data_IF_921740721473
#
_entry.id   IF_921740721473
#
_cell.length_a   1.000
_cell.length_b   1.000
_cell.length_c   1.000
_cell.angle_alpha   90.00
_cell.angle_beta   90.00
_cell.angle_gamma   90.00
#
_symmetry.space_group_name_H-M   'P 1'
#
loop_
_entity.id
_entity.type
_entity.pdbx_description
1 polymer ?
#
# COMPACT_ATOMS: atom_id res chain seq x y z
N UNK A 1 31.25 11.37 8.16
CA UNK A 1 31.91 12.37 8.00
C UNK A 1 31.36 14.27 8.64
N UNK A 2 32.41 14.85 9.11
CA UNK A 2 31.88 16.07 9.05
C UNK A 2 31.48 16.81 7.99
N UNK A 3 31.96 17.21 6.44
CA UNK A 3 32.43 17.35 5.23
C UNK A 3 32.56 16.65 4.40
N UNK A 4 32.18 16.99 2.58
CA UNK A 4 32.18 16.83 1.37
C UNK A 4 33.42 16.59 1.27
N UNK A 5 34.41 15.39 1.30
CA UNK A 5 35.82 15.00 0.59
C UNK A 5 36.08 14.75 -0.77
N UNK A 6 37.01 14.44 -1.86
CA UNK A 6 37.43 14.59 -2.92
C UNK A 6 37.26 12.70 -2.38
N UNK A 7 36.37 12.53 -3.77
CA UNK A 7 35.62 10.50 -3.78
C UNK A 7 37.29 9.82 -3.84
N UNK A 8 38.10 9.94 -5.26
CA UNK A 8 38.87 9.80 -5.92
C UNK A 8 40.07 9.45 -4.45
N UNK A 9 39.93 10.28 -3.13
CA UNK A 9 41.12 9.90 -1.92
C UNK A 9 40.57 8.95 -0.42
N UNK A 10 38.66 9.65 -1.03
CA UNK A 10 38.26 8.62 0.49
C UNK A 10 36.83 7.46 -0.07
N UNK A 11 37.04 6.98 -1.58
CA UNK A 11 35.90 5.91 -1.32
C UNK A 11 37.01 4.77 -1.51
N UNK A 12 37.17 3.94 -0.37
CA UNK A 12 38.11 3.01 0.15
C UNK A 12 38.24 2.85 1.34
N UNK A 13 38.54 4.07 2.16
CA UNK A 13 39.01 4.39 2.79
C UNK A 13 37.56 4.31 3.85
N UNK A 14 36.64 5.66 3.65
CA UNK A 14 35.39 5.58 4.65
C UNK A 14 34.35 4.78 3.28
N UNK A 15 33.01 4.43 4.23
CA UNK A 15 32.61 3.89 3.76
C UNK A 15 31.01 5.50 3.29
N UNK A 16 30.57 5.07 1.93
CA UNK A 16 29.37 5.98 1.31
C UNK A 16 28.56 6.46 2.33
N UNK A 17 27.94 7.02 2.98
CA UNK A 17 26.63 7.28 2.87
C UNK A 17 25.65 6.17 2.23
N UNK A 18 25.28 6.37 0.82
CA UNK A 18 24.73 5.48 0.17
C UNK A 18 24.86 4.20 0.44
N UNK A 19 25.67 3.37 1.20
CA UNK A 19 26.52 2.05 0.90
C UNK A 19 25.77 1.58 1.82
N UNK A 20 25.76 2.74 3.49
CA UNK A 20 25.40 2.63 4.84
C UNK A 20 23.79 2.40 4.71
N UNK A 21 23.41 3.32 4.28
CA UNK A 21 21.80 3.59 4.11
C UNK A 21 20.85 2.28 3.21
N UNK A 22 22.06 1.74 1.78
CA UNK A 22 21.59 0.27 1.59
C UNK A 22 21.49 -0.66 2.48
N UNK A 23 22.45 -1.02 3.26
CA UNK A 23 22.57 -1.56 4.54
C UNK A 23 21.62 -1.48 4.87
N UNK A 24 21.08 -0.64 5.81
CA UNK A 24 20.24 -0.32 6.64
C UNK A 24 19.03 -0.81 6.07
N UNK A 25 18.48 -0.38 5.09
CA UNK A 25 17.42 -0.67 3.74
C UNK A 25 17.05 -2.40 3.74
N UNK A 26 18.48 -3.08 3.56
CA UNK A 26 18.04 -4.29 3.65
C UNK A 26 17.90 -5.19 4.73
N UNK A 27 17.84 -4.04 5.89
CA UNK A 27 17.37 -4.98 7.34
C UNK A 27 16.18 -4.99 7.62
N UNK A 28 15.03 -4.65 6.64
CA UNK A 28 13.63 -4.32 6.43
C UNK A 28 13.05 -4.71 5.49
N UNK A 29 13.69 -4.51 3.82
CA UNK A 29 13.58 -5.39 2.71
C UNK A 29 14.63 -5.95 2.07
N UNK A 30 14.27 -6.97 1.40
CA UNK A 30 14.76 -7.75 0.78
C UNK A 30 15.32 -6.97 -0.76
N UNK A 31 16.17 -6.49 -1.20
CA UNK A 31 16.20 -5.88 -2.25
C UNK A 31 16.40 -6.51 -3.73
N UNK A 32 15.91 -7.64 -3.43
CA UNK A 32 16.05 -8.63 -4.85
C UNK A 32 14.37 -8.85 -4.90
N UNK A 33 14.01 -9.07 -3.80
CA UNK A 33 12.30 -9.76 -4.15
C UNK A 33 11.08 -8.73 -3.59
N UNK A 34 11.45 -7.67 -2.93
CA UNK A 34 10.72 -6.53 -2.07
C UNK A 34 10.13 -7.18 -1.03
N UNK A 35 10.42 -8.32 -0.72
CA UNK A 35 9.73 -9.12 0.58
C UNK A 35 10.06 -8.68 1.76
N UNK A 36 9.48 -7.89 2.80
CA UNK A 36 9.58 -7.10 4.03
C UNK A 36 9.97 -8.10 5.02
N UNK A 37 10.47 -7.88 5.81
CA UNK A 37 11.53 -8.78 6.90
C UNK A 37 11.35 -8.59 7.71
N UNK A 38 10.37 -7.94 8.50
CA UNK A 38 10.13 -7.54 9.68
C UNK A 38 8.49 -8.37 9.75
N UNK A 39 9.12 -9.65 11.28
CA UNK A 39 7.42 -10.34 11.27
C UNK A 39 6.18 -9.43 12.09
N UNK A 40 6.67 -8.42 12.30
CA UNK A 40 5.80 -7.38 13.23
C UNK A 40 4.87 -6.33 12.00
N UNK A 41 5.41 -6.51 10.68
CA UNK A 41 4.98 -6.09 9.52
C UNK A 41 4.53 -6.95 8.84
N UNK A 42 4.00 -7.92 9.05
CA UNK A 42 3.48 -9.00 8.75
C UNK A 42 2.39 -9.66 9.37
N UNK A 43 0.95 -10.24 8.66
CA UNK A 43 -0.34 -10.76 9.46
C UNK A 43 -1.01 -12.03 8.44
N UNK A 44 -1.57 -12.86 9.00
CA UNK A 44 -1.68 -14.18 9.30
C UNK A 44 -3.30 -13.40 7.96
N UNK A 45 -3.32 -13.86 6.32
CA UNK A 45 -4.19 -13.40 5.51
C UNK A 45 -5.20 -14.29 6.14
N UNK A 46 -6.69 -13.84 5.96
CA UNK A 46 -8.29 -14.74 6.08
C UNK A 46 -8.23 -15.03 4.82
N UNK A 47 -8.72 -16.75 5.18
CA UNK A 47 -9.39 -17.63 3.92
C UNK A 47 -10.01 -16.76 3.05
N UNK A 48 -11.01 -16.10 3.31
CA UNK A 48 -11.88 -15.51 2.39
C UNK A 48 -11.61 -13.97 1.93
N UNK A 49 -10.63 -13.74 2.19
CA UNK A 49 -9.41 -12.83 1.41
C UNK A 49 -8.79 -12.99 0.36
N UNK A 50 -8.33 -14.23 1.02
CA UNK A 50 -7.85 -14.68 -0.30
C UNK A 50 -8.38 -15.54 -1.28
N UNK A 51 -9.87 -15.92 -0.80
CA UNK A 51 -10.84 -16.42 -1.99
C UNK A 51 -11.09 -15.05 -2.45
N UNK A 52 -11.52 -14.31 -2.20
CA UNK A 52 -11.58 -12.87 -2.65
C UNK A 52 -10.75 -12.19 -3.74
N UNK A 53 -9.39 -12.42 -3.21
CA UNK A 53 -8.19 -12.10 -4.24
C UNK A 53 -8.43 -12.40 -5.30
N UNK A 54 -8.39 -14.20 -5.63
CA UNK A 54 -8.56 -14.87 -6.58
C UNK A 54 -9.94 -14.88 -7.46
N UNK A 55 -11.11 -14.48 -7.03
CA UNK A 55 -11.97 -14.13 -7.34
C UNK A 55 -11.66 -12.91 -8.38
N UNK A 56 -11.18 -11.95 -7.77
CA UNK A 56 -10.94 -10.42 -8.35
C UNK A 56 -9.91 -10.90 -9.52
N UNK A 57 -9.03 -11.42 -9.32
CA UNK A 57 -8.03 -11.63 -10.58
C UNK A 57 -8.41 -12.34 -11.48
N UNK A 58 -9.72 -13.50 -11.43
CA UNK A 58 -10.14 -14.26 -12.24
C UNK A 58 -11.03 -13.26 -13.32
N UNK A 59 -11.81 -11.90 -13.20
CA UNK A 59 -12.39 -11.18 -13.38
C UNK A 59 -11.19 -10.17 -14.08
N UNK A 60 -10.25 -9.77 -13.63
CA UNK A 60 -9.63 -8.49 -13.92
C UNK A 60 -8.24 -9.23 -15.05
N UNK A 61 -7.45 -10.14 -14.69
CA UNK A 61 -6.45 -10.88 -15.44
C UNK A 61 -5.42 -9.87 -15.25
N UNK A 62 -5.12 -9.59 -16.41
CA UNK A 62 -3.51 -8.73 -16.62
C UNK A 62 -4.14 -7.47 -16.51
N UNK A 63 -5.43 -7.14 -16.43
CA UNK A 63 -5.78 -5.45 -16.33
C UNK A 63 -5.20 -5.03 -14.55
N UNK A 64 -4.82 -6.00 -13.68
CA UNK A 64 -4.77 -6.42 -12.12
C UNK A 64 -3.18 -5.06 -12.23
N UNK A 65 -2.32 -5.70 -13.16
CA UNK A 65 -0.72 -5.44 -13.46
C UNK A 65 -1.45 -4.17 -14.54
N UNK A 66 -1.90 -4.19 -15.68
CA UNK A 66 -2.02 -3.39 -16.94
C UNK A 66 -2.81 -2.16 -16.59
N UNK A 67 -3.19 -1.61 -15.58
CA UNK A 67 -3.76 -0.32 -14.78
C UNK A 67 -2.39 0.55 -14.72
N UNK A 68 -1.50 0.31 -14.44
CA UNK A 68 -0.09 0.97 -13.93
C UNK A 68 0.40 1.55 -15.43
N UNK A 69 1.13 3.12 -15.42
CA UNK A 69 2.03 3.51 -16.42
C UNK A 69 3.11 3.16 -16.23
N UNK A 70 3.28 1.83 -17.15
CA UNK A 70 4.66 1.10 -17.20
C UNK A 70 5.43 1.52 -17.95
N UNK A 71 6.14 1.52 -17.65
CA UNK A 71 8.19 2.19 -18.98
C UNK A 71 8.09 1.09 -20.05
N UNK A 72 8.38 1.36 -20.90
CA UNK A 72 8.59 0.23 -22.10
C UNK A 72 8.64 -1.18 -21.87
N UNK A 73 9.40 -1.62 -21.40
CA UNK A 73 9.69 -3.27 -21.04
C UNK A 73 9.66 -3.38 -19.80
N UNK A 74 9.19 -2.68 -18.71
CA UNK A 74 9.02 -3.05 -17.38
C UNK A 74 8.08 -4.03 -17.22
N UNK A 75 8.25 -4.95 -16.00
CA UNK A 75 7.00 -5.88 -15.79
C UNK A 75 6.72 -5.84 -14.33
N UNK A 76 5.23 -6.11 -14.12
CA UNK A 76 5.18 -6.69 -12.47
C UNK A 76 6.04 -7.16 -11.59
N UNK A 77 6.10 -7.19 -10.17
CA UNK A 77 6.80 -8.12 -9.49
C UNK A 77 6.61 -9.72 -9.88
N UNK A 78 5.36 -9.71 -9.99
CA UNK A 78 4.57 -11.46 -10.10
C UNK A 78 3.89 -11.76 -11.54
N UNK A 79 3.78 -12.82 -11.95
CA UNK A 79 2.90 -13.01 -13.74
C UNK A 79 1.35 -13.44 -12.88
N UNK A 80 1.35 -13.63 -11.09
CA UNK A 80 0.25 -14.00 -10.82
C UNK A 80 -1.16 -12.89 -10.52
N UNK A 81 -2.03 -12.75 -10.82
CA UNK A 81 -2.79 -11.54 -10.36
C UNK A 81 -3.32 -11.71 -9.33
N UNK A 82 -3.42 -13.31 -8.58
CA UNK A 82 -3.83 -13.15 -6.97
C UNK A 82 -2.65 -12.80 -6.39
N UNK A 83 -1.48 -12.89 -6.88
CA UNK A 83 -0.53 -12.71 -5.49
C UNK A 83 0.25 -10.76 -5.72
N UNK A 84 -0.26 -10.09 -6.98
CA UNK A 84 -0.37 -9.04 -7.34
C UNK A 84 -1.52 -8.30 -5.66
N UNK A 85 -2.54 -8.61 -6.33
CA UNK A 85 -3.69 -8.14 -5.62
C UNK A 85 -3.08 -8.41 -3.53
N UNK A 86 -2.72 -9.31 -3.35
CA UNK A 86 -2.45 -9.64 -2.21
C UNK A 86 -1.30 -8.85 -1.75
N UNK A 87 0.00 -8.62 -2.41
CA UNK A 87 0.82 -7.59 -2.37
C UNK A 87 0.67 -6.07 -2.20
N UNK A 88 -0.91 -5.94 -2.90
CA UNK A 88 -1.26 -4.22 -3.01
C UNK A 88 -1.90 -4.30 -1.80
N UNK A 89 -2.53 -5.07 -0.97
CA UNK A 89 -3.43 -5.39 -0.03
C UNK A 89 -3.40 -5.65 1.65
N UNK A 90 -2.49 -6.89 1.56
CA UNK A 90 -2.38 -7.77 2.41
C UNK A 90 -1.05 -7.97 3.03
N UNK A 91 -0.10 -7.59 2.10
CA UNK A 91 1.64 -7.56 2.22
C UNK A 91 1.96 -5.83 2.63
N UNK A 92 3.08 -5.86 3.73
CA UNK A 92 3.92 -5.02 3.70
C UNK A 92 4.31 -4.68 2.15
N UNK A 93 4.29 -3.19 2.48
CA UNK A 93 5.31 -2.48 1.14
C UNK A 93 6.22 -1.02 1.33
N UNK A 94 7.59 -0.57 0.94
CA UNK A 94 7.98 0.04 1.45
C UNK A 94 8.29 0.61 0.20
N UNK A 95 8.20 2.21 0.28
CA UNK A 95 9.26 3.04 -1.13
C UNK A 95 9.64 4.43 -0.30
N UNK A 96 10.58 4.58 -1.19
CA UNK A 96 11.18 5.89 -0.83
C UNK A 96 10.60 7.10 -1.70
N UNK A 97 9.93 8.20 -0.92
CA UNK A 97 9.37 9.07 -1.68
C UNK A 97 9.94 10.38 -1.77
N UNK A 98 11.24 10.67 -1.22
CA UNK A 98 11.75 11.53 -1.08
C UNK A 98 13.37 11.53 -1.14
N UNK A 99 14.27 12.24 -1.18
CA UNK A 99 15.55 12.41 -0.65
C UNK A 99 16.40 13.16 0.05
N UNK A 100 17.26 14.04 0.76
CA UNK A 100 18.32 15.02 0.75
C UNK A 100 19.20 14.51 0.67
N UNK A 101 20.47 15.45 0.94
CA UNK A 101 22.20 15.12 0.83
C UNK A 101 22.28 14.51 -0.66
N UNK A 102 21.70 14.41 -1.56
CA UNK A 102 22.07 13.68 -2.97
C UNK A 102 21.63 15.19 -4.10
N UNK A 103 23.20 16.07 -4.19
CA UNK A 103 23.11 16.91 -5.38
C UNK A 103 22.34 16.19 -6.73
N UNK A 104 21.33 16.74 -7.71
CA UNK A 104 21.44 17.07 -9.12
C UNK A 104 22.45 16.63 -10.02
N UNK A 105 22.01 15.39 -10.32
CA UNK A 105 23.17 15.04 -11.63
C UNK A 105 23.90 15.84 -12.66
N UNK A 106 23.03 17.09 -12.98
CA UNK A 106 23.71 18.71 -13.72
C UNK A 106 24.94 19.09 -13.12
N UNK A 107 25.00 19.13 -11.44
CA UNK A 107 24.94 19.88 -10.55
C UNK A 107 26.53 19.04 -9.91
N UNK A 108 26.14 17.71 -9.89
CA UNK A 108 27.28 16.88 -9.15
C UNK A 108 28.61 16.64 -9.50
N UNK A 109 29.26 16.76 -8.65
CA UNK A 109 30.97 16.54 -8.59
C UNK A 109 31.24 15.04 -7.69
N UNK A 110 32.68 15.25 -8.29
CA UNK A 110 33.26 13.83 -7.56
C UNK A 110 33.56 14.17 -6.18
N UNK A 111 32.69 14.01 -5.26
CA UNK A 111 32.68 14.41 -3.40
C UNK A 111 31.82 13.07 -3.19
N UNK A 112 32.71 12.60 -2.08
CA UNK A 112 32.33 11.23 -1.42
C UNK A 112 31.23 12.61 -0.39
N UNK A 113 30.03 12.20 -0.26
CA UNK A 113 29.12 13.27 0.13
C UNK A 113 29.36 12.84 1.82
N UNK A 114 29.11 13.90 2.71
CA UNK A 114 28.92 13.84 4.51
C UNK A 114 27.53 13.12 5.05
N UNK A 115 26.44 13.34 4.00
CA UNK A 115 25.31 12.07 4.54
C UNK A 115 24.31 12.29 3.83
N UNK A 116 23.16 11.30 3.84
CA UNK A 116 22.31 11.30 2.95
C UNK A 116 21.24 10.91 3.85
N UNK A 117 19.59 11.65 3.48
CA UNK A 117 18.36 11.45 4.37
C UNK A 117 17.69 10.71 3.18
N UNK A 118 16.49 10.32 3.76
CA UNK A 118 15.26 9.46 2.76
C UNK A 118 14.17 9.71 3.57
N UNK A 119 13.17 9.96 2.50
CA UNK A 119 11.73 9.96 3.15
C UNK A 119 11.18 8.22 3.06
N UNK A 120 11.12 7.80 3.63
CA UNK A 120 10.21 6.48 3.84
C UNK A 120 8.70 6.08 4.24
N UNK A 121 8.03 5.97 3.02
CA UNK A 121 6.79 5.45 2.78
C UNK A 121 6.88 3.93 3.32
N UNK A 122 5.66 3.28 4.15
CA UNK A 122 5.65 1.81 4.73
C UNK A 122 3.81 1.99 4.71
N UNK A 123 3.37 0.71 3.76
CA UNK A 123 2.17 0.23 3.96
C UNK A 123 2.32 -0.88 4.53
N UNK A 124 1.52 -0.70 6.03
CA UNK A 124 1.08 -2.33 6.60
C UNK A 124 -0.39 -2.50 6.37
N UNK A 125 -0.25 -4.08 6.28
CA UNK A 125 -1.45 -4.84 6.33
C UNK A 125 -2.46 -4.50 7.37
N UNK A 126 -3.58 -4.62 6.67
CA UNK A 126 -5.01 -4.59 7.57
C UNK A 126 -5.38 -4.56 9.40
N UNK A 127 -4.40 -5.58 9.63
CA UNK A 127 -4.53 -6.35 10.71
C UNK A 127 -3.20 -6.05 11.97
N UNK A 128 -2.23 -5.68 11.07
CA UNK A 128 -0.56 -5.33 11.86
C UNK A 128 -1.03 -3.89 12.92
N UNK A 129 -0.60 -4.59 14.07
CA UNK A 129 -0.43 -3.50 14.77
C UNK A 129 1.16 -1.88 14.19
N UNK A 130 0.10 -0.85 14.09
CA UNK A 130 0.85 -0.25 13.28
C UNK A 130 2.08 0.53 14.31
N UNK A 131 2.20 1.04 15.67
CA UNK A 131 2.80 1.74 16.29
C UNK A 131 4.12 0.21 16.52
N UNK A 132 3.44 -1.06 16.46
CA UNK A 132 4.59 -1.91 17.18
C UNK A 132 5.54 -2.25 15.88
N UNK A 133 4.33 -2.14 14.40
CA UNK A 133 5.23 -1.70 13.34
C UNK A 133 6.29 -1.22 13.37
N UNK A 134 6.02 -0.03 13.44
CA UNK A 134 6.73 1.50 13.70
C UNK A 134 8.20 1.16 14.43
N UNK A 135 7.86 0.85 16.12
CA UNK A 135 8.85 0.67 16.59
C UNK A 135 9.87 -0.63 16.02
N UNK A 136 9.53 -1.63 15.35
CA UNK A 136 10.16 -2.58 15.02
C UNK A 136 11.13 -1.83 13.96
N UNK A 137 10.50 -1.51 13.25
CA UNK A 137 11.54 -0.54 11.70
C UNK A 137 12.34 0.23 12.18
N UNK A 138 11.99 1.06 13.58
CA UNK A 138 12.78 2.12 14.36
C UNK A 138 13.87 1.03 14.82
N UNK A 139 13.56 0.55 15.41
CA UNK A 139 14.70 -0.54 15.99
C UNK A 139 15.83 -1.39 14.60
N UNK A 140 15.03 -1.71 13.82
CA UNK A 140 16.06 -2.67 12.96
C UNK A 140 17.12 -1.24 12.41
N UNK A 141 16.87 -0.31 11.96
CA UNK A 141 17.47 0.58 11.43
C UNK A 141 18.04 1.35 12.13
N UNK A 142 18.50 1.06 13.58
CA UNK A 142 19.32 2.27 14.32
C UNK A 142 19.98 1.26 15.29
N UNK A 143 19.77 -0.32 15.49
CA UNK A 143 20.74 -1.01 15.94
C UNK A 143 22.15 -1.51 15.33
N UNK A 144 23.06 -1.62 16.00
CA UNK A 144 24.01 -1.61 15.14
C UNK A 144 24.41 -0.74 14.07
N UNK A 145 24.89 0.27 13.84
CA UNK A 145 25.28 0.94 12.91
C UNK A 145 26.42 0.71 12.06
N UNK A 146 26.37 0.54 11.02
CA UNK A 146 27.25 0.04 10.01
C UNK A 146 28.59 0.97 10.31
N UNK A 147 29.56 0.29 10.74
CA UNK A 147 31.13 1.04 10.55
C UNK A 147 31.02 2.31 11.63
N UNK A 148 29.92 2.08 12.43
CA UNK A 148 30.10 3.25 13.82
C UNK A 148 28.80 4.56 13.36
N UNK A 149 28.44 4.70 12.22
CA UNK A 149 27.70 5.80 11.43
C UNK A 149 26.68 6.50 12.85
N UNK A 150 26.71 7.72 12.75
CA UNK A 150 25.70 8.28 13.09
C UNK A 150 24.38 7.69 12.23
N UNK A 151 22.87 7.52 12.93
CA UNK A 151 22.14 7.13 12.04
C UNK A 151 20.78 7.89 13.38
N UNK A 152 20.15 8.32 12.77
CA UNK A 152 18.78 8.88 13.20
C UNK A 152 17.36 8.26 12.23
N UNK A 153 16.11 8.21 12.83
CA UNK A 153 15.31 7.89 12.18
C UNK A 153 14.15 8.72 13.33
N UNK A 154 13.50 9.91 12.62
CA UNK A 154 11.95 10.24 12.26
C UNK A 154 10.98 9.98 12.32
N UNK A 155 10.00 9.42 13.59
CA UNK A 155 8.88 8.67 12.86
C UNK A 155 7.52 9.50 12.51
N UNK A 156 7.01 9.48 11.44
CA UNK A 156 5.93 10.08 11.17
C UNK A 156 4.64 9.66 12.04
N UNK A 157 3.54 9.48 11.19
CA UNK A 157 1.93 8.77 11.77
C UNK A 157 2.27 7.88 11.25
N UNK A 158 1.86 7.20 12.63
CA UNK A 158 1.42 5.01 12.36
C UNK A 158 -0.03 5.34 12.40
N UNK A 159 -0.08 4.85 11.12
CA UNK A 159 -2.03 4.68 11.29
C UNK A 159 -2.24 3.02 10.63
N UNK A 160 -3.17 2.23 11.54
CA UNK A 160 -3.35 1.21 11.35
C UNK A 160 -4.19 0.75 10.20
N UNK A 161 -4.03 -0.14 9.15
CA UNK A 161 -5.29 -0.43 8.14
C UNK A 161 -6.36 -0.97 8.45
N UNK A 162 -7.63 -1.19 7.88
CA UNK A 162 -8.60 -1.93 8.46
C UNK A 162 -9.32 -2.83 7.73
N UNK A 163 -9.88 -4.16 8.42
CA UNK A 163 -10.17 -5.24 7.77
C UNK A 163 -11.77 -5.00 7.80
N UNK A 164 -12.50 -5.44 7.10
CA UNK A 164 -13.94 -5.21 7.18
C UNK A 164 -14.60 -6.58 7.57
N UNK A 165 -15.54 -6.49 8.45
CA UNK A 165 -16.15 -7.90 9.09
C UNK A 165 -16.76 -8.56 7.92
N UNK A 166 -16.71 -10.18 8.26
CA UNK A 166 -17.78 -10.75 7.22
C UNK A 166 -19.53 -10.05 7.21
N UNK A 167 -19.64 -10.26 5.81
CA UNK A 167 -20.71 -9.53 5.33
C UNK A 167 -22.09 -9.92 5.66
N UNK A 168 -23.27 -9.90 6.22
CA UNK A 168 -24.49 -10.38 6.75
C UNK A 168 -25.05 -10.67 5.27
N UNK A 169 -25.85 -11.71 5.68
CA UNK A 169 -26.01 -12.44 4.20
C UNK A 169 -27.18 -11.21 3.45
N UNK A 170 -27.94 -10.84 4.04
CA UNK A 170 -29.10 -9.88 3.75
C UNK A 170 -28.15 -8.50 2.74
N UNK A 171 -26.92 -8.16 3.17
CA UNK A 171 -26.12 -6.78 2.45
C UNK A 171 -25.27 -7.81 1.39
N UNK A 172 -24.87 -8.67 1.43
CA UNK A 172 -23.80 -9.50 0.38
C UNK A 172 -25.02 -9.91 -0.74
N UNK A 173 -26.38 -10.06 -0.76
CA UNK A 173 -27.30 -10.26 -1.67
C UNK A 173 -27.98 -9.32 -2.03
N UNK A 174 -27.65 -8.19 -1.83
CA UNK A 174 -28.51 -6.72 -1.48
C UNK A 174 -27.65 -6.02 -2.78
N UNK A 175 -25.73 -6.40 -2.59
CA UNK A 175 -24.73 -5.63 -3.58
C UNK A 175 -24.99 -6.46 -4.41
N UNK A 176 -25.12 -8.14 -4.59
CA UNK A 176 -24.81 -9.04 -5.58
C UNK A 176 -25.97 -8.69 -6.90
N UNK A 177 -27.37 -8.37 -5.80
CA UNK A 177 -28.73 -7.92 -6.63
C UNK A 177 -28.68 -6.32 -7.55
N UNK A 178 -28.23 -6.00 -6.70
CA UNK A 178 -27.60 -4.40 -7.44
C UNK A 178 -26.86 -4.48 -8.27
N UNK A 179 -25.68 -4.78 -8.23
CA UNK A 179 -24.81 -5.05 -9.27
C UNK A 179 -24.92 -5.83 -10.99
N UNK A 180 -25.98 -6.81 -10.40
CA UNK A 180 -26.54 -7.89 -11.93
C UNK A 180 -27.38 -6.67 -12.69
N UNK A 181 -28.41 -6.06 -11.60
CA UNK A 181 -29.50 -4.91 -12.07
C UNK A 181 -29.10 -3.59 -13.04
N UNK A 182 -28.20 -3.37 -12.99
CA UNK A 182 -26.98 -1.97 -13.11
C UNK A 182 -25.69 -2.58 -13.81
N UNK A 183 -25.40 -3.71 -14.01
CA UNK A 183 -24.17 -3.77 -14.51
C UNK A 183 -24.39 -5.54 -15.39
N UNK A 184 -25.07 -6.16 -14.75
CA UNK A 184 -25.39 -7.11 -15.48
C UNK A 184 -24.33 -8.57 -15.33
N UNK A 185 -23.68 -8.52 -13.93
CA UNK A 185 -22.75 -8.90 -13.78
C UNK A 185 -22.73 -9.19 -11.97
N UNK A 186 -22.08 -10.17 -11.03
CA UNK A 186 -21.65 -9.84 -9.68
C UNK A 186 -20.90 -8.86 -9.56
N UNK A 187 -20.91 -8.77 -8.43
CA UNK A 187 -19.91 -8.06 -7.70
C UNK A 187 -19.18 -8.89 -7.09
N UNK A 188 -17.29 -8.18 -7.59
CA UNK A 188 -16.60 -8.29 -7.08
C UNK A 188 -15.72 -7.80 -5.64
N UNK A 189 -15.28 -8.71 -4.70
CA UNK A 189 -14.92 -8.34 -3.67
C UNK A 189 -13.34 -7.95 -3.28
N UNK A 190 -12.79 -6.69 -3.41
CA UNK A 190 -11.41 -6.58 -3.81
C UNK A 190 -10.49 -5.46 -2.56
N UNK A 191 -9.93 -5.68 -1.70
CA UNK A 191 -9.13 -4.89 -0.93
C UNK A 191 -8.50 -3.76 -1.68
N UNK A 192 -8.37 -2.81 -0.88
CA UNK A 192 -7.58 -1.28 -1.15
C UNK A 192 -6.50 -1.04 -0.35
N UNK A 193 -5.32 -0.91 -1.58
CA UNK A 193 -4.29 -0.82 -1.01
C UNK A 193 -3.78 0.82 -0.19
N UNK A 194 -4.90 1.71 -0.17
CA UNK A 194 -4.86 2.96 0.86
C UNK A 194 -5.19 2.98 1.73
N UNK A 195 -5.30 3.77 2.69
CA UNK A 195 -5.09 4.56 3.98
C UNK A 195 -6.26 5.06 3.94
N UNK A 196 -7.89 4.76 5.32
CA UNK A 196 -9.23 5.72 5.03
C UNK A 196 -8.80 5.51 6.68
N UNK A 197 -8.36 6.24 7.74
CA UNK A 197 -8.32 6.19 8.96
C UNK A 197 -9.89 6.18 9.32
N UNK A 198 -10.61 6.68 9.31
CA UNK A 198 -11.67 6.74 9.42
C UNK A 198 -12.82 5.52 9.36
N UNK A 199 -12.46 4.29 8.74
CA UNK A 199 -13.02 3.09 8.69
C UNK A 199 -12.07 2.16 9.81
N UNK A 200 -11.28 2.08 10.28
CA UNK A 200 -10.50 2.10 11.57
C UNK A 200 -11.43 2.44 12.73
N UNK A 201 -11.41 3.41 13.14
CA UNK A 201 -12.14 4.25 13.92
C UNK A 201 -13.93 4.04 14.01
N UNK A 202 -13.82 3.84 12.87
CA UNK A 202 -15.83 2.90 12.85
C UNK A 202 -15.64 1.71 13.17
N UNK A 203 -15.06 0.94 12.87
CA UNK A 203 -14.83 -0.08 13.22
C UNK A 203 -14.90 -0.78 14.67
N UNK A 204 -13.90 -0.30 15.01
CA UNK A 204 -13.71 -0.11 16.53
C UNK A 204 -15.09 0.96 17.30
N UNK A 205 -15.63 1.62 17.29
CA UNK A 205 -16.96 2.04 17.69
C UNK A 205 -17.79 1.58 17.49
N UNK A 206 -18.13 0.88 16.60
CA UNK A 206 -19.29 0.01 15.89
C UNK A 206 -19.30 -1.40 15.18
N UNK A 207 -18.73 -1.81 16.53
CA UNK A 207 -18.35 -3.52 15.90
C UNK A 207 -19.26 -4.53 15.24
N UNK A 208 -20.79 -4.15 15.17
CA UNK A 208 -21.55 -4.67 14.75
C UNK A 208 -22.27 -3.82 13.07
N UNK A 209 -21.43 -2.82 13.01
CA UNK A 209 -22.08 -2.07 11.59
C UNK A 209 -21.85 -3.27 10.68
N UNK A 210 -22.52 -2.89 9.46
CA UNK A 210 -22.03 -3.61 7.96
C UNK A 210 -21.46 -2.71 7.53
N UNK A 211 -20.60 -2.83 6.48
CA UNK A 211 -20.30 -2.00 5.54
C UNK A 211 -19.97 -2.07 4.04
N UNK A 212 -20.58 -1.00 3.62
CA UNK A 212 -20.64 -1.07 1.80
C UNK A 212 -19.51 -0.42 1.51
N UNK A 213 -18.31 -0.53 1.92
CA UNK A 213 -17.20 0.40 1.00
C UNK A 213 -17.19 0.40 -0.43
N UNK A 214 -17.26 1.23 -0.84
CA UNK A 214 -17.18 1.17 -2.87
C UNK A 214 -16.88 2.84 -3.05
N UNK A 215 -16.44 2.53 -4.35
CA UNK A 215 -15.74 3.92 -5.08
C UNK A 215 -15.82 3.99 -6.43
N UNK A 216 -15.11 5.31 -7.00
CA UNK A 216 -15.06 5.24 -8.51
C UNK A 216 -13.83 5.70 -8.71
N UNK A 217 -12.40 4.99 -8.11
CA UNK A 217 -11.14 5.41 -8.23
C UNK A 217 -10.76 3.89 -9.43
N UNK A 218 -11.40 3.87 -10.67
CA UNK A 218 -11.00 2.95 -11.43
C UNK A 218 -9.36 2.89 -12.13
N UNK A 219 -9.47 2.33 -13.26
CA UNK A 219 -8.11 2.85 -14.18
C UNK A 219 -8.18 3.61 -14.17
N UNK A 220 -7.07 4.58 -14.55
CA UNK A 220 -6.58 5.92 -14.90
C UNK A 220 -7.16 6.92 -14.22
N UNK A 221 -7.99 6.71 -13.14
CA UNK A 221 -8.87 7.88 -12.68
C UNK A 221 -7.64 8.74 -11.44
N UNK A 222 -6.53 7.76 -11.53
CA UNK A 222 -4.93 9.09 -10.71
C UNK A 222 -5.35 9.42 -10.11
N UNK A 223 -6.17 9.51 -8.68
CA UNK A 223 -6.50 10.17 -7.72
C UNK A 223 -4.70 10.73 -6.94
N UNK A 224 -4.76 11.56 -6.84
CA UNK A 224 -3.57 12.28 -6.36
C UNK A 224 -2.34 12.00 -7.49
N UNK A 225 -2.78 11.95 -8.58
CA UNK A 225 -1.96 12.36 -10.07
C UNK A 225 -1.91 13.23 -10.93
N UNK A 226 -1.11 13.30 -11.95
CA UNK A 226 -1.72 14.32 -12.70
C UNK A 226 -2.94 13.86 -13.93
N UNK A 227 -4.09 14.52 -14.16
CA UNK A 227 -4.43 14.12 -14.79
C UNK A 227 -5.94 13.22 -14.40
N UNK A 228 -6.01 13.36 -13.21
CA UNK A 228 -7.08 13.24 -12.22
C UNK A 228 -8.35 13.52 -12.50
N UNK A 229 -9.73 12.38 -13.04
CA UNK A 229 -10.90 12.21 -13.79
C UNK A 229 -12.05 11.42 -12.53
N UNK A 230 -12.97 11.71 -13.19
CA UNK A 230 -14.36 11.09 -12.54
C UNK A 230 -14.86 10.41 -13.83
N UNK A 231 -15.35 8.69 -13.86
CA UNK A 231 -15.55 8.51 -14.94
C UNK A 231 -17.53 8.46 -14.63
N UNK A 232 -18.01 9.77 -15.30
CA UNK A 232 -19.26 9.88 -15.09
C UNK A 232 -20.55 9.00 -15.19
N UNK A 233 -20.25 8.05 -16.26
CA UNK A 233 -21.35 7.31 -16.41
C UNK A 233 -21.21 5.74 -15.33
N UNK A 234 -20.14 5.42 -15.04
CA UNK A 234 -19.21 4.27 -13.97
C UNK A 234 -20.57 5.20 -12.71
N UNK A 235 -19.94 6.09 -12.58
CA UNK A 235 -20.61 7.30 -11.13
C UNK A 235 -21.71 7.09 -10.92
N UNK A 236 -22.89 7.41 -12.18
CA UNK A 236 -24.24 7.21 -12.21
C UNK A 236 -24.43 5.51 -12.07
N UNK A 237 -24.14 4.71 -12.68
CA UNK A 237 -24.64 3.56 -12.20
C UNK A 237 -24.27 3.08 -10.40
N UNK A 238 -23.14 3.42 -10.21
CA UNK A 238 -22.20 3.26 -8.92
C UNK A 238 -23.59 3.73 -7.77
N UNK A 239 -24.02 4.90 -8.28
CA UNK A 239 -24.82 5.43 -7.67
C UNK A 239 -26.57 4.88 -7.31
N UNK A 240 -26.36 4.20 -8.76
CA UNK A 240 -27.93 3.76 -8.32
C UNK A 240 -27.89 2.38 -7.83
N UNK A 241 -26.74 1.68 -8.14
CA UNK A 241 -26.56 0.30 -7.18
C UNK A 241 -26.37 0.75 -5.21
N UNK A 242 -25.53 1.93 -4.79
CA UNK A 242 -25.67 2.38 -3.67
C UNK A 242 -27.46 2.74 -3.15
N UNK A 243 -28.40 3.38 -4.43
CA UNK A 243 -29.63 3.54 -4.02
C UNK A 243 -30.55 2.19 -3.47
N UNK A 244 -29.91 1.07 -4.70
CA UNK A 244 -30.69 -0.53 -3.96
C UNK A 244 -30.58 -1.04 -3.48
N UNK A 245 -29.17 -0.69 -2.42
CA UNK A 245 -28.62 -1.56 -1.40
C UNK A 245 -29.22 -0.84 -0.51
N UNK A 246 -29.94 0.62 -0.68
CA UNK A 246 -30.49 1.17 0.78
C UNK A 246 -31.83 0.97 0.70
N UNK A 247 -32.17 0.55 -0.47
CA UNK A 247 -34.01 0.11 -0.57
C UNK A 247 -34.00 -1.17 -0.29
N UNK A 248 -33.46 -2.02 -0.73
CA UNK A 248 -33.28 -3.59 -0.07
C UNK A 248 -32.89 -3.43 2.03
N UNK A 249 -32.24 -2.86 2.43
CA UNK A 249 -31.88 -2.65 3.33
C UNK A 249 -33.29 -1.62 4.30
N UNK A 250 -33.80 -1.53 3.41
CA UNK A 250 -34.88 -0.43 4.61
C UNK A 250 -36.28 -1.34 4.32
N UNK A 251 -35.82 -2.51 3.63
CA UNK A 251 -37.08 -3.29 3.18
C UNK A 251 -36.62 -5.04 4.51
N UNK A 252 -35.32 -4.84 5.21
CA UNK A 252 -35.13 -5.81 5.66
C UNK A 252 -35.18 -4.98 7.51
N UNK A 253 -35.31 -3.93 7.51
CA UNK A 253 -36.46 -3.54 8.97
C UNK A 253 -37.68 -3.43 9.17
N UNK A 254 -38.49 -3.68 7.90
CA UNK A 254 -40.05 -3.68 7.88
C UNK A 254 -40.46 -5.25 8.00
N UNK A 255 -39.70 -6.07 8.09
CA UNK A 255 -39.85 -7.92 8.37
C UNK A 255 -39.64 -8.13 9.84
#
# INVERSE_FOLDING_TARGET
MKEGVHSGMATGIAPTPFRILEQLLARIENPVTGDVLLDELQCAIPKDRRAQAAAAARTLGGSVAGKLPWASTAQPISNDPTELIINSTWRATVAVTGAEGLPPIGSAGNVLLPEVAVKLSLRVPPSCDAARAAAAVREALLRDPPYGAQVSFEEGSATGGWNAPAFAPWLEEAINRASRAVYERDAVHIGCGGTIPFMGMLGERFPRTQFFITGVLGPHANAHGPNEFLALEYTKRLTACVSLVLADHAQTLSS
#
